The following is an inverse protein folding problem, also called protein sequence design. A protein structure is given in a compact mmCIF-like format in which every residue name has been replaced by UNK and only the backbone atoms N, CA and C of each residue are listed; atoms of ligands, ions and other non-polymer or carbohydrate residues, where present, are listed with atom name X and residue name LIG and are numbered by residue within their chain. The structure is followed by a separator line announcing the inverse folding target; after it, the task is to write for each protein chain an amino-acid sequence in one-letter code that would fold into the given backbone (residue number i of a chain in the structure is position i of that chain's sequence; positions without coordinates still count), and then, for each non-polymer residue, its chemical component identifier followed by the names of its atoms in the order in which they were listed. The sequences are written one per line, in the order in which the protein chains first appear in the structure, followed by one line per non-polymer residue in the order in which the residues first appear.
data_IF_442733682229
#
_entry.id   IF_442733682229
#
_cell.length_a   1.000
_cell.length_b   1.000
_cell.length_c   1.000
_cell.angle_alpha   90.00
_cell.angle_beta   90.00
_cell.angle_gamma   90.00
#
_symmetry.space_group_name_H-M   'P 1'
#
loop_
_entity.id
_entity.type
_entity.pdbx_description
1 polymer ?
#
# COMPACT_ATOMS: atom_id res chain seq x y z
N UNK A 1 31.77 -11.64 12.60
CA UNK A 1 30.76 -10.65 12.15
C UNK A 1 31.43 -10.08 10.86
N UNK A 2 30.91 -9.32 9.91
CA UNK A 2 31.31 -8.44 9.08
C UNK A 2 30.95 -7.06 9.36
N UNK A 3 31.30 -6.04 9.82
CA UNK A 3 31.05 -4.57 10.13
C UNK A 3 31.68 -3.89 8.66
N UNK A 4 30.65 -3.44 7.95
CA UNK A 4 31.10 -2.29 6.94
C UNK A 4 31.06 -0.56 7.24
N UNK A 5 31.49 -0.26 7.56
CA UNK A 5 31.68 1.74 7.57
C UNK A 5 32.38 1.94 6.68
N UNK A 6 31.47 3.00 6.48
CA UNK A 6 31.25 3.89 5.00
C UNK A 6 31.18 5.39 5.35
N UNK A 7 32.08 6.69 4.47
CA UNK A 7 31.48 7.42 4.49
C UNK A 7 30.23 8.05 3.86
N UNK A 8 29.47 9.12 4.22
CA UNK A 8 28.05 9.60 3.24
C UNK A 8 28.62 10.08 2.49
N UNK A 9 28.04 9.18 0.92
CA UNK A 9 28.44 9.78 -0.29
C UNK A 9 27.39 10.80 -0.57
N UNK A 10 27.82 11.80 -1.65
CA UNK A 10 26.91 12.47 -2.10
C UNK A 10 25.88 11.69 -2.89
N UNK A 11 24.55 12.53 -3.07
CA UNK A 11 23.41 12.00 -3.73
C UNK A 11 23.59 12.32 -5.21
N UNK A 12 24.10 11.50 -6.22
CA UNK A 12 24.02 12.12 -7.28
C UNK A 12 22.82 11.95 -7.94
N UNK A 13 22.53 13.14 -7.95
CA UNK A 13 21.69 13.09 -8.55
C UNK A 13 21.26 12.81 -10.38
N UNK A 14 20.61 11.38 -10.43
CA UNK A 14 20.23 10.27 -11.84
C UNK A 14 19.68 11.27 -12.41
N UNK A 15 20.09 12.15 -13.81
CA UNK A 15 19.21 12.66 -15.23
C UNK A 15 17.89 11.86 -15.18
N UNK A 16 16.73 13.15 -15.56
CA UNK A 16 15.41 11.86 -15.53
C UNK A 16 15.74 11.49 -17.23
N UNK A 17 16.00 9.66 -16.97
CA UNK A 17 16.04 9.31 -17.85
C UNK A 17 14.07 8.91 -18.51
N UNK A 18 13.78 9.92 -18.64
CA UNK A 18 12.51 9.90 -19.17
C UNK A 18 11.96 10.92 -19.88
N UNK A 19 11.89 11.13 -21.03
CA UNK A 19 10.74 12.06 -22.00
C UNK A 19 9.98 12.82 -21.15
N UNK A 20 10.24 13.90 -20.99
CA UNK A 20 9.71 14.95 -20.58
C UNK A 20 8.28 15.29 -21.36
N UNK A 21 7.42 14.68 -20.62
CA UNK A 21 6.19 15.51 -21.00
C UNK A 21 6.11 16.56 -19.98
N UNK A 22 5.69 17.55 -20.80
CA UNK A 22 5.91 19.00 -19.98
C UNK A 22 4.82 18.83 -18.74
N UNK A 23 5.06 18.41 -17.44
CA UNK A 23 3.77 18.63 -16.44
C UNK A 23 3.63 19.66 -15.64
N UNK A 24 2.76 20.22 -15.92
CA UNK A 24 2.63 21.43 -15.15
C UNK A 24 2.77 21.18 -13.65
N UNK A 25 3.51 21.81 -12.89
CA UNK A 25 4.13 21.93 -11.75
C UNK A 25 3.77 23.02 -11.26
N UNK A 26 3.37 23.57 -9.72
CA UNK A 26 3.02 24.34 -8.92
C UNK A 26 3.05 23.95 -8.27
N UNK A 27 3.46 25.45 -7.28
CA UNK A 27 4.21 25.49 -6.10
C UNK A 27 2.69 26.09 -4.87
N UNK A 28 2.32 26.00 -3.84
CA UNK A 28 1.53 27.00 -2.86
C UNK A 28 1.33 28.36 -3.19
N UNK A 29 0.31 28.87 -3.57
CA UNK A 29 -0.09 30.07 -3.80
C UNK A 29 0.21 30.84 -5.35
N UNK A 30 0.85 29.42 -6.39
CA UNK A 30 0.52 29.76 -7.59
C UNK A 30 -0.76 29.78 -8.33
N UNK A 31 -1.13 30.71 -9.47
CA UNK A 31 -2.41 30.77 -9.54
C UNK A 31 -2.15 30.07 -10.87
N UNK A 32 -3.50 29.17 -10.56
CA UNK A 32 -3.51 27.88 -11.99
C UNK A 32 -3.97 28.77 -13.12
N UNK A 33 -5.76 29.07 -12.82
CA UNK A 33 -6.34 29.91 -13.83
C UNK A 33 -7.39 30.72 -13.39
N UNK A 34 -7.99 32.03 -14.14
CA UNK A 34 -8.43 32.54 -13.54
C UNK A 34 -9.97 32.64 -14.00
N UNK A 35 -10.68 31.62 -14.58
CA UNK A 35 -11.90 31.39 -15.44
C UNK A 35 -12.91 30.65 -14.16
N UNK A 36 -13.97 31.51 -14.18
CA UNK A 36 -14.74 31.54 -13.64
C UNK A 36 -16.26 29.73 -13.47
N UNK A 37 -15.57 29.08 -14.64
CA UNK A 37 -15.99 28.19 -15.36
C UNK A 37 -15.41 26.96 -14.58
N UNK A 38 -14.48 26.94 -13.92
CA UNK A 38 -13.54 25.56 -13.59
C UNK A 38 -14.40 25.19 -12.25
N UNK A 39 -14.10 23.88 -11.63
CA UNK A 39 -14.54 23.50 -10.74
C UNK A 39 -13.46 23.34 -9.63
N UNK A 40 -13.44 23.47 -8.50
CA UNK A 40 -12.10 23.52 -7.69
C UNK A 40 -12.07 21.87 -7.32
N UNK A 41 -11.05 20.93 -7.01
CA UNK A 41 -10.95 19.79 -6.91
C UNK A 41 -9.94 19.79 -5.66
N UNK A 42 -9.10 18.60 -5.21
CA UNK A 42 -8.58 18.40 -4.17
C UNK A 42 -6.99 19.54 -4.66
N UNK A 43 -6.56 19.90 -3.25
CA UNK A 43 -5.31 21.06 -3.63
C UNK A 43 -5.39 22.16 -4.55
N UNK A 44 -6.51 22.76 -4.49
CA UNK A 44 -7.15 24.40 -4.80
C UNK A 44 -7.36 24.88 -3.91
N UNK A 45 -7.87 26.03 -3.35
CA UNK A 45 -8.25 26.98 -3.16
C UNK A 45 -8.90 28.12 -4.12
N UNK A 46 -9.43 28.77 -3.59
CA UNK A 46 -10.22 29.84 -4.41
C UNK A 46 -9.52 31.41 -3.48
N UNK A 47 -9.21 31.93 -4.34
CA UNK A 47 -8.45 33.48 -3.71
C UNK A 47 -8.24 34.54 -4.73
N UNK A 48 -9.84 35.32 -4.20
CA UNK A 48 -10.12 36.73 -4.95
C UNK A 48 -10.02 36.29 -6.59
N UNK A 49 -11.38 35.66 -6.88
CA UNK A 49 -11.79 35.03 -7.62
C UNK A 49 -10.42 33.96 -8.74
N UNK A 50 -9.61 34.09 -8.19
CA UNK A 50 -8.38 33.04 -9.06
C UNK A 50 -8.38 31.65 -8.01
N UNK A 51 -8.31 31.07 -9.20
CA UNK A 51 -7.68 29.35 -8.89
C UNK A 51 -6.24 29.48 -8.48
N UNK A 52 -6.43 29.04 -6.89
CA UNK A 52 -4.84 29.06 -6.32
C UNK A 52 -4.34 27.77 -5.62
N UNK A 53 -2.93 26.91 -5.89
CA UNK A 53 -2.68 26.11 -5.58
C UNK A 53 -2.54 25.68 -3.90
N UNK A 54 -2.83 25.27 -3.27
CA UNK A 54 -2.72 24.90 -2.07
C UNK A 54 -1.21 24.05 -1.27
N UNK A 55 -0.96 23.48 -2.44
CA UNK A 55 -0.19 21.83 -2.30
C UNK A 55 0.52 22.19 -3.56
N UNK A 56 2.27 21.52 -3.25
CA UNK A 56 2.86 21.91 -4.27
C UNK A 56 3.01 20.07 -5.41
N UNK A 57 2.61 20.19 -6.47
CA UNK A 57 2.33 18.98 -7.47
C UNK A 57 1.76 19.20 -8.73
N UNK A 58 1.80 18.59 -8.75
CA UNK A 58 1.13 18.52 -10.88
C UNK A 58 -0.39 18.61 -11.22
N UNK A 59 -0.40 19.87 -11.95
CA UNK A 59 -1.63 20.19 -12.19
C UNK A 59 -2.51 18.99 -12.89
N UNK A 60 -3.60 18.51 -12.53
CA UNK A 60 -4.77 17.40 -13.00
C UNK A 60 -6.05 18.35 -13.63
N UNK A 61 -5.89 18.42 -14.55
CA UNK A 61 -7.36 18.95 -15.56
C UNK A 61 -8.07 17.65 -16.12
N UNK A 62 -9.55 17.47 -15.04
CA UNK A 62 -10.34 16.45 -15.84
C UNK A 62 -11.63 17.18 -16.07
N UNK A 63 -11.57 17.65 -17.49
CA UNK A 63 -12.80 18.22 -18.11
C UNK A 63 -12.59 19.80 -17.27
N UNK A 64 -13.81 19.95 -16.33
CA UNK A 64 -14.11 21.06 -15.73
C UNK A 64 -13.33 21.16 -14.24
N UNK A 65 -12.86 19.97 -13.67
CA UNK A 65 -12.71 19.64 -12.42
C UNK A 65 -11.03 20.23 -12.80
N UNK A 66 -10.62 21.23 -12.05
CA UNK A 66 -9.00 20.98 -11.64
C UNK A 66 -8.45 20.80 -10.18
N UNK A 67 -7.84 19.68 -10.21
CA UNK A 67 -6.90 19.18 -9.23
C UNK A 67 -5.36 18.95 -9.40
N UNK A 68 -4.80 19.42 -8.22
CA UNK A 68 -3.48 19.27 -7.78
C UNK A 68 -3.05 18.13 -7.22
N UNK A 69 -2.36 16.87 -7.49
CA UNK A 69 -2.00 16.43 -6.86
C UNK A 69 -0.45 16.29 -6.65
N UNK A 70 -0.62 16.17 -5.17
CA UNK A 70 0.44 15.97 -4.40
C UNK A 70 2.05 15.43 -4.72
N UNK A 71 2.96 15.65 -4.35
CA UNK A 71 3.90 15.02 -4.60
C UNK A 71 4.25 13.56 -3.41
N UNK A 72 3.75 13.82 -2.25
CA UNK A 72 3.51 13.17 -0.92
C UNK A 72 1.74 13.82 -0.57
N UNK A 73 1.73 12.94 -0.26
CA UNK A 73 0.08 12.25 0.55
C UNK A 73 0.07 11.28 1.16
N UNK A 74 -0.86 11.55 2.38
CA UNK A 74 -1.13 10.28 3.25
C UNK A 74 -2.47 10.13 2.03
N UNK A 75 -2.80 8.57 2.82
CA UNK A 75 -3.58 7.04 1.54
C UNK A 75 -4.93 8.19 1.99
N UNK A 76 -5.47 8.34 1.00
CA UNK A 76 -6.87 8.97 0.67
C UNK A 76 -7.20 7.88 0.41
N UNK A 77 -8.62 7.11 0.95
CA UNK A 77 -9.06 6.03 0.50
C UNK A 77 -10.37 6.12 -0.39
N UNK A 78 -10.66 5.85 -1.50
CA UNK A 78 -11.67 5.52 -1.98
C UNK A 78 -12.28 4.21 -1.91
N UNK A 79 -13.95 4.16 -2.04
CA UNK A 79 -14.90 2.91 -2.01
C UNK A 79 -14.00 1.92 -3.47
N UNK A 80 -14.17 0.64 -2.56
CA UNK A 80 -13.56 -0.59 -2.94
C UNK A 80 -11.64 -0.45 -2.98
N UNK A 81 -11.26 0.65 -2.77
CA UNK A 81 -9.87 -0.01 -2.09
C UNK A 81 -9.39 -0.78 -1.61
N UNK A 82 -8.71 -1.89 -1.36
CA UNK A 82 -8.08 -2.92 -0.98
C UNK A 82 -6.61 -1.91 -0.11
N UNK A 83 -6.93 -2.04 1.60
CA UNK A 83 -5.90 -1.88 2.33
C UNK A 83 -5.52 -2.89 3.43
N UNK A 84 -4.66 -3.23 3.69
CA UNK A 84 -3.92 -3.50 5.21
C UNK A 84 -3.45 -2.54 6.04
N UNK A 85 -3.93 -3.16 7.27
CA UNK A 85 -4.05 -2.46 8.41
C UNK A 85 -4.10 -3.20 9.80
N UNK A 86 -3.53 -2.27 10.82
CA UNK A 86 -3.71 -2.41 12.27
C UNK A 86 -4.40 -2.33 13.48
N UNK A 87 -4.37 -3.28 13.51
CA UNK A 87 -5.78 -2.91 14.57
C UNK A 87 -5.43 -2.13 15.90
N UNK A 88 -5.58 -1.20 16.36
CA UNK A 88 -4.92 -0.12 17.43
C UNK A 88 -5.96 -0.21 18.67
N UNK A 89 -7.09 0.07 18.33
CA UNK A 89 -8.14 -0.36 19.99
C UNK A 89 -9.01 -0.76 19.48
N UNK A 90 -9.87 -2.02 20.54
CA UNK A 90 -11.15 -2.37 20.52
C UNK A 90 -11.47 -1.86 20.95
N UNK A 91 -13.03 -1.36 20.36
CA UNK A 91 -14.01 -0.45 21.14
C UNK A 91 -15.45 -1.30 21.08
N UNK A 92 -16.70 -0.61 22.01
CA UNK A 92 -18.10 -1.38 22.03
C UNK A 92 -18.27 -1.90 20.61
N UNK A 93 -18.58 -2.44 19.55
CA UNK A 93 -19.08 -2.66 18.09
C UNK A 93 -18.43 -2.57 17.41
N UNK A 94 -16.82 -2.00 17.52
CA UNK A 94 -16.27 -1.24 16.57
C UNK A 94 -14.39 -1.55 17.22
N UNK A 95 -13.64 -2.08 15.68
CA UNK A 95 -12.47 -1.98 16.15
C UNK A 95 -11.74 -0.80 15.39
N UNK A 96 -10.87 -0.01 16.02
CA UNK A 96 -10.04 0.77 15.39
C UNK A 96 -9.00 0.10 14.54
N UNK A 97 -8.47 0.75 13.18
CA UNK A 97 -7.58 0.38 12.45
C UNK A 97 -6.68 1.99 11.63
N UNK A 98 -5.63 1.81 11.82
CA UNK A 98 -4.17 2.08 11.59
C UNK A 98 -4.55 2.31 9.80
N UNK A 99 -4.10 2.64 9.15
CA UNK A 99 -4.60 2.39 7.75
C UNK A 99 -3.66 3.74 7.03
N UNK A 100 -2.60 4.44 7.61
CA UNK A 100 -1.94 5.53 6.96
C UNK A 100 -2.69 6.51 6.82
N UNK A 101 -3.75 6.43 6.75
CA UNK A 101 -4.78 7.85 6.60
C UNK A 101 -4.59 8.87 7.19
N UNK A 102 -5.19 9.65 7.04
CA UNK A 102 -5.67 11.28 7.81
C UNK A 102 -6.18 10.43 8.84
N UNK A 103 -7.27 10.18 9.34
CA UNK A 103 -7.58 9.41 10.51
C UNK A 103 -7.96 8.36 11.06
N UNK A 104 -7.37 7.53 11.81
CA UNK A 104 -8.12 5.71 11.76
C UNK A 104 -9.25 5.47 11.56
N UNK A 105 -8.92 4.31 10.86
CA UNK A 105 -9.86 3.95 10.02
C UNK A 105 -11.35 2.57 11.34
N UNK A 106 -12.66 2.83 10.51
CA UNK A 106 -13.42 1.70 11.64
C UNK A 106 -13.78 0.64 11.00
N UNK A 107 -13.57 -0.37 11.35
CA UNK A 107 -14.42 -1.70 11.23
C UNK A 107 -15.44 -2.22 12.20
N UNK A 108 -16.60 -2.02 11.94
CA UNK A 108 -17.68 -2.45 12.51
C UNK A 108 -17.81 -4.07 12.82
N UNK A 109 -18.04 -4.27 14.12
CA UNK A 109 -18.51 -5.80 14.23
C UNK A 109 -19.54 -6.14 12.78
N UNK A 110 -20.09 -4.98 12.49
CA UNK A 110 -21.26 -5.36 11.37
C UNK A 110 -20.93 -5.73 10.08
N UNK A 111 -19.16 -5.37 9.82
CA UNK A 111 -18.96 -5.46 8.13
C UNK A 111 -17.95 -7.07 8.56
N UNK A 112 -17.92 -7.93 9.44
CA UNK A 112 -16.73 -9.05 9.96
C UNK A 112 -17.46 -9.72 9.06
N UNK A 113 -16.71 -10.72 8.96
CA UNK A 113 -17.10 -12.24 8.85
C UNK A 113 -17.65 -13.11 9.96
N UNK A 114 -18.39 -13.62 9.94
CA UNK A 114 -18.11 -14.76 11.70
C UNK A 114 -17.36 -15.90 11.02
N UNK A 115 -16.60 -16.76 11.97
CA UNK A 115 -16.69 -18.07 11.51
C UNK A 115 -17.79 -18.91 11.25
N UNK A 116 -18.19 -19.51 10.51
CA UNK A 116 -19.44 -20.26 10.17
C UNK A 116 -20.13 -20.52 9.13
N UNK A 117 -20.03 -18.78 8.49
CA UNK A 117 -20.38 -18.47 7.00
C UNK A 117 -21.91 -18.43 7.04
N UNK A 118 -22.63 -18.02 8.26
CA UNK A 118 -24.13 -17.79 8.56
C UNK A 118 -24.37 -16.48 8.99
N UNK A 119 -24.84 -15.93 8.44
CA UNK A 119 -25.40 -14.54 8.40
C UNK A 119 -26.19 -14.70 9.76
N UNK A 120 -25.87 -15.01 10.62
CA UNK A 120 -26.39 -15.02 11.93
C UNK A 120 -26.97 -13.82 12.95
N UNK A 121 -28.33 -13.68 12.96
CA UNK A 121 -28.74 -12.62 13.84
C UNK A 121 -27.13 -12.43 15.21
N UNK A 122 -26.60 -11.08 15.04
CA UNK A 122 -25.65 -10.79 16.31
C UNK A 122 -26.22 -10.79 17.63
N UNK A 123 -25.30 -11.73 18.26
CA UNK A 123 -26.41 -11.66 19.88
C UNK A 123 -24.96 -10.86 20.74
N UNK A 124 -25.34 -10.52 22.08
CA UNK A 124 -24.54 -9.71 22.97
C UNK A 124 -23.57 -10.64 23.16
N UNK A 125 -23.50 -11.95 23.45
CA UNK A 125 -22.55 -12.87 23.48
C UNK A 125 -21.08 -12.56 22.20
N UNK A 126 -21.42 -12.06 21.12
CA UNK A 126 -20.81 -11.93 20.25
C UNK A 126 -19.92 -10.34 20.22
N UNK A 127 -20.25 -9.47 21.37
CA UNK A 127 -20.21 -8.58 22.02
C UNK A 127 -18.75 -8.63 22.54
N UNK A 128 -19.00 -9.61 23.65
CA UNK A 128 -18.37 -10.28 24.33
C UNK A 128 -17.03 -10.67 23.77
N UNK A 129 -16.99 -11.62 22.67
CA UNK A 129 -16.17 -12.34 22.66
C UNK A 129 -15.47 -11.84 21.03
N UNK A 130 -15.59 -10.58 20.91
CA UNK A 130 -14.67 -9.55 19.62
C UNK A 130 -13.41 -9.40 20.21
N UNK A 131 -12.76 -9.29 21.32
CA UNK A 131 -11.66 -9.39 21.32
C UNK A 131 -10.81 -10.84 21.36
N UNK A 132 -11.64 -12.12 21.10
CA UNK A 132 -11.14 -13.31 20.39
C UNK A 132 -10.74 -13.78 19.09
N UNK A 133 -11.66 -12.47 18.69
CA UNK A 133 -11.12 -12.69 17.24
C UNK A 133 -10.08 -11.92 16.60
N UNK A 134 -9.94 -10.79 16.97
CA UNK A 134 -9.70 -9.63 16.51
C UNK A 134 -8.71 -8.35 18.23
N UNK A 135 -7.44 -9.07 18.48
CA UNK A 135 -6.70 -8.55 19.15
C UNK A 135 -6.21 -7.29 18.65
N UNK A 136 -5.62 -6.38 19.42
CA UNK A 136 -4.51 -5.38 19.61
C UNK A 136 -3.63 -5.59 19.16
N UNK A 137 -3.09 -4.70 17.94
CA UNK A 137 -2.09 -5.06 16.97
C UNK A 137 -1.98 -5.99 16.20
N UNK A 138 -2.95 -7.05 16.13
CA UNK A 138 -3.29 -7.85 14.89
C UNK A 138 -3.09 -6.70 13.21
N UNK A 139 -3.21 -7.67 12.38
CA UNK A 139 -3.04 -7.21 11.40
C UNK A 139 -4.03 -7.85 10.55
N UNK A 140 -5.26 -6.98 9.80
CA UNK A 140 -6.18 -7.94 8.96
C UNK A 140 -5.75 -6.91 7.40
N UNK A 141 -6.58 -7.93 6.85
CA UNK A 141 -6.75 -7.20 4.77
C UNK A 141 -7.99 -7.00 4.77
N UNK A 142 -8.37 -5.53 4.35
CA UNK A 142 -9.98 -5.46 4.47
C UNK A 142 -10.10 -4.65 3.17
N UNK A 143 -11.59 -4.45 3.23
CA UNK A 143 -12.05 -3.12 1.58
C UNK A 143 -12.72 -2.24 2.29
N UNK A 144 -12.47 -0.70 1.45
CA UNK A 144 -12.85 0.77 2.24
C UNK A 144 -14.61 0.14 1.55
N UNK A 145 -15.49 0.30 2.68
CA UNK A 145 -17.28 0.19 2.28
C UNK A 145 -17.59 1.32 1.85
N UNK A 146 -16.83 2.51 2.43
CA UNK A 146 -17.29 4.14 2.62
C UNK A 146 -16.42 5.01 2.97
N UNK A 147 -16.73 6.48 2.85
CA UNK A 147 -15.83 7.31 3.32
C UNK A 147 -16.81 8.35 4.26
N UNK A 148 -16.63 8.28 5.50
CA UNK A 148 -17.43 9.16 6.08
C UNK A 148 -17.23 10.45 5.77
N UNK A 149 -18.20 11.62 6.03
CA UNK A 149 -17.97 13.38 6.11
C UNK A 149 -16.61 13.70 6.47
N UNK A 150 -16.57 13.16 7.42
CA UNK A 150 -15.26 13.56 8.14
C UNK A 150 -14.11 12.83 7.67
N UNK A 151 -13.52 12.33 6.44
CA UNK A 151 -13.04 11.62 6.06
C UNK A 151 -12.25 10.43 6.56
N UNK A 152 -13.01 9.38 7.65
CA UNK A 152 -12.89 8.48 8.16
C UNK A 152 -13.68 7.31 7.10
N UNK A 153 -12.54 6.08 7.08
CA UNK A 153 -12.83 5.18 6.36
C UNK A 153 -13.60 4.22 7.10
N UNK A 154 -14.49 3.73 6.77
CA UNK A 154 -15.50 2.26 6.96
C UNK A 154 -15.14 1.45 6.39
N UNK A 155 -14.49 0.45 6.37
CA UNK A 155 -13.87 -0.48 6.01
C UNK A 155 -14.88 -1.82 6.21
N UNK A 156 -14.90 -3.12 5.51
CA UNK A 156 -15.68 -4.10 5.81
C UNK A 156 -14.48 -5.53 5.06
N UNK A 157 -15.13 -6.75 5.78
CA UNK A 157 -14.10 -8.26 5.33
C UNK A 157 -15.28 -8.73 5.28
N UNK A 158 -16.29 -8.91 3.67
CA UNK A 158 -17.03 -9.39 3.63
C UNK A 158 -16.89 -10.80 2.56
N UNK A 159 -15.72 -11.03 1.82
CA UNK A 159 -15.03 -11.84 1.10
C UNK A 159 -14.26 -12.43 2.31
N UNK A 160 -14.29 -14.14 2.27
CA UNK A 160 -13.45 -14.85 2.85
C UNK A 160 -11.60 -14.02 2.62
N UNK A 161 -11.25 -13.67 0.89
CA UNK A 161 -10.10 -13.12 0.91
C UNK A 161 -9.80 -12.10 1.92
N UNK A 162 -10.33 -11.54 2.96
CA UNK A 162 -10.19 -10.26 3.42
C UNK A 162 -10.39 -11.23 5.31
N UNK A 163 -9.49 -10.77 6.02
CA UNK A 163 -9.31 -11.28 7.04
C UNK A 163 -8.40 -10.95 8.14
N UNK A 164 -8.09 -11.28 9.39
CA UNK A 164 -6.75 -11.17 9.64
C UNK A 164 -5.62 -12.03 9.43
N UNK A 165 -4.41 -11.22 9.29
CA UNK A 165 -3.36 -11.94 8.26
C UNK A 165 -2.90 -12.53 9.39
N UNK A 166 -2.07 -14.24 9.14
CA UNK A 166 -1.72 -14.56 9.88
C UNK A 166 0.35 -14.54 10.09
N UNK A 167 0.81 -15.60 9.90
CA UNK A 167 2.28 -14.90 9.52
C UNK A 167 3.00 -14.67 8.83
N UNK A 168 3.32 -13.26 8.66
CA UNK A 168 4.46 -12.35 7.23
C UNK A 168 5.05 -11.44 7.71
N UNK A 169 5.63 -10.40 6.94
CA UNK A 169 5.81 -9.54 6.98
C UNK A 169 5.31 -8.46 6.03
N UNK A 170 5.03 -7.51 7.23
CA UNK A 170 4.76 -6.25 6.81
C UNK A 170 5.63 -5.15 6.82
N UNK A 171 5.85 -4.22 4.83
CA UNK A 171 6.15 -3.37 4.71
C UNK A 171 5.35 -2.12 4.75
N UNK A 172 5.86 -0.76 4.95
CA UNK A 172 5.35 0.39 5.20
C UNK A 172 6.39 0.91 3.90
N UNK A 173 5.15 1.50 2.75
CA UNK A 173 5.69 2.44 1.81
C UNK A 173 4.72 3.35 1.49
N UNK A 174 4.85 4.62 0.78
CA UNK A 174 4.28 5.41 0.42
C UNK A 174 3.52 5.02 0.10
N UNK A 175 1.44 5.55 -0.16
CA UNK A 175 0.71 5.08 -1.28
C UNK A 175 1.17 5.12 -2.31
N UNK A 176 1.24 6.65 -2.52
CA UNK A 176 1.28 7.26 -3.72
C UNK A 176 2.41 6.13 -5.10
N UNK A 177 3.30 5.54 -4.34
CA UNK A 177 3.91 4.63 -4.82
C UNK A 177 3.10 3.52 -5.68
N UNK A 178 2.16 2.89 -5.00
CA UNK A 178 1.54 2.03 -5.44
C UNK A 178 0.55 1.96 -6.26
N UNK A 179 0.80 1.67 -7.33
CA UNK A 179 -0.78 1.60 -8.68
C UNK A 179 -1.81 0.83 -8.25
N UNK A 180 -2.68 1.73 -8.39
CA UNK A 180 -4.03 1.30 -8.65
C UNK A 180 -4.33 0.18 -9.62
N UNK A 181 -4.77 -0.77 -9.40
CA UNK A 181 -5.24 -2.06 -10.12
C UNK A 181 -6.30 -2.97 -9.53
N UNK A 182 -7.01 -3.75 -10.51
CA UNK A 182 -8.29 -4.90 -10.19
C UNK A 182 -7.58 -5.93 -9.05
N UNK A 183 -6.32 -5.96 -9.38
CA UNK A 183 -5.91 -7.27 -8.33
C UNK A 183 -4.85 -6.68 -7.78
N UNK A 184 -4.88 -7.02 -6.12
CA UNK A 184 -4.39 -6.30 -5.34
C UNK A 184 -3.27 -7.99 -4.55
N UNK A 185 -3.96 -8.88 -4.79
CA UNK A 185 -3.65 -9.94 -4.45
C UNK A 185 -2.52 -10.86 -5.22
N UNK A 186 -1.23 -11.07 -5.43
CA UNK A 186 -0.76 -11.56 -6.30
C UNK A 186 -0.19 -12.94 -5.94
N UNK A 187 -0.12 -14.02 -6.28
CA UNK A 187 0.68 -15.30 -5.83
C UNK A 187 1.60 -15.67 -6.87
N UNK A 188 3.25 -15.01 -6.40
CA UNK A 188 4.45 -15.03 -7.03
C UNK A 188 4.64 -16.51 -7.42
N UNK A 189 5.28 -17.27 -8.63
CA UNK A 189 5.96 -18.27 -8.71
C UNK A 189 7.32 -18.28 -7.79
N UNK A 190 7.73 -17.31 -7.16
CA UNK A 190 8.64 -17.53 -6.16
C UNK A 190 8.37 -18.24 -4.93
N UNK A 191 7.00 -19.00 -4.78
CA UNK A 191 6.81 -19.41 -3.22
C UNK A 191 6.09 -18.31 -2.26
N UNK A 192 6.08 -17.05 -2.46
CA UNK A 192 5.61 -16.60 -1.81
C UNK A 192 4.20 -15.66 -2.19
N UNK A 193 3.32 -15.13 -1.71
CA UNK A 193 2.00 -14.16 -1.85
C UNK A 193 2.50 -12.31 -1.24
N UNK A 194 1.92 -11.99 -2.16
CA UNK A 194 2.13 -10.48 -1.95
C UNK A 194 0.63 -10.10 -2.35
N UNK A 195 0.46 -8.68 -0.50
CA UNK A 195 -1.01 -8.18 -0.83
C UNK A 195 -0.26 -6.66 -0.88
N UNK A 196 -0.92 -6.16 -2.09
CA UNK A 196 -0.37 -4.58 -1.76
C UNK A 196 -1.84 -4.00 -1.64
N UNK A 197 -1.75 -3.43 -0.53
CA UNK A 197 -2.33 -2.08 0.10
C UNK A 197 -2.42 -1.01 -0.56
N UNK A 198 -3.43 -0.40 -1.43
CA UNK A 198 -3.44 0.94 -1.97
C UNK A 198 -3.13 2.31 -0.71
N UNK A 199 -2.89 1.55 0.43
CA UNK A 199 -2.61 2.74 2.01
C UNK A 199 -0.98 2.42 1.99
N UNK A 200 -0.51 1.99 1.06
CA UNK A 200 1.43 1.75 0.89
C UNK A 200 1.90 0.39 2.36
N UNK A 201 0.29 -0.24 2.59
CA UNK A 201 1.14 -1.22 3.08
C UNK A 201 0.66 -2.49 2.48
N UNK A 202 2.36 -2.95 2.59
CA UNK A 202 2.35 -4.40 1.59
C UNK A 202 3.01 -5.45 2.74
N UNK A 203 1.78 -6.54 2.27
CA UNK A 203 1.75 -7.70 3.31
C UNK A 203 2.47 -8.58 2.61
N UNK A 204 3.53 -9.46 2.92
CA UNK A 204 3.95 -10.29 2.39
C UNK A 204 4.01 -12.29 3.04
N UNK A 205 3.83 -13.02 2.96
CA UNK A 205 3.50 -14.24 3.39
C UNK A 205 3.66 -15.18 2.62
N UNK A 206 4.14 -16.49 2.97
CA UNK A 206 4.65 -17.90 2.26
C UNK A 206 3.04 -17.78 1.23
N UNK A 207 2.81 -18.73 0.44
CA UNK A 207 1.72 -19.22 -0.21
C UNK A 207 1.11 -20.13 0.47
N UNK A 208 -0.08 -19.82 1.18
CA UNK A 208 -0.61 -20.96 1.68
C UNK A 208 -0.97 -22.20 0.78
N UNK A 209 -0.84 -23.63 1.55
CA UNK A 209 -1.50 -24.44 0.72
C UNK A 209 -2.85 -24.20 0.89
N UNK A 210 -3.34 -24.92 -0.48
CA UNK A 210 -4.96 -24.82 -0.95
C UNK A 210 -5.89 -25.00 0.71
N UNK A 211 -5.43 -25.55 1.93
CA UNK A 211 -6.65 -26.23 3.02
C UNK A 211 -6.25 -24.35 3.88
N UNK A 212 -5.72 -23.15 3.83
CA UNK A 212 -5.50 -22.32 4.60
C UNK A 212 -7.12 -21.35 3.96
N UNK A 213 -7.55 -21.23 2.56
CA UNK A 213 -8.58 -20.39 1.76
C UNK A 213 -10.26 -20.45 2.45
N UNK A 214 -10.55 -22.09 2.76
CA UNK A 214 -11.53 -22.41 3.30
C UNK A 214 -11.73 -22.45 5.07
N UNK A 215 -10.42 -21.90 5.61
CA UNK A 215 -10.60 -21.59 7.28
C UNK A 215 -11.36 -20.34 7.38
N UNK A 216 -11.78 -18.99 7.23
CA UNK A 216 -12.30 -18.15 6.97
C UNK A 216 -11.03 -17.01 7.63
N UNK A 217 -9.86 -17.10 7.58
CA UNK A 217 -9.04 -15.96 7.97
C UNK A 217 -9.10 -15.54 9.70
N UNK A 218 -9.09 -16.27 10.33
CA UNK A 218 -8.98 -16.59 12.00
C UNK A 218 -8.26 -17.05 12.40
N UNK A 219 -7.90 -18.89 12.14
CA UNK A 219 -6.81 -19.33 12.21
C UNK A 219 -5.79 -18.79 12.04
N UNK A 220 -4.90 -18.60 13.09
CA UNK A 220 -3.22 -17.90 12.63
C UNK A 220 -2.57 -19.37 12.50
N UNK A 221 -2.39 -19.72 11.50
CA UNK A 221 -1.40 -21.18 11.56
C UNK A 221 -0.15 -21.13 11.98
N UNK A 222 0.52 -20.91 13.14
CA UNK A 222 1.96 -20.67 14.05
C UNK A 222 3.23 -21.57 13.48
N UNK A 223 3.20 -22.51 12.47
CA UNK A 223 3.32 -23.42 12.11
C UNK A 223 5.39 -22.79 11.69
N UNK A 224 6.27 -23.33 11.73
CA UNK A 224 7.66 -23.20 11.46
C UNK A 224 7.59 -22.91 9.93
N UNK A 225 7.58 -21.56 9.57
CA UNK A 225 7.89 -21.42 7.91
C UNK A 225 9.30 -21.77 7.94
N UNK A 226 9.20 -22.63 6.35
CA UNK A 226 10.86 -22.67 5.71
C UNK A 226 11.85 -22.21 5.92
N UNK A 227 12.75 -22.08 6.07
CA UNK A 227 14.32 -21.15 5.86
C UNK A 227 14.39 -20.86 4.19
N UNK A 228 13.70 -21.99 3.16
CA UNK A 228 14.22 -21.64 1.84
C UNK A 228 12.73 -20.21 1.45
N UNK A 229 11.19 -20.42 2.36
CA UNK A 229 10.60 -19.44 1.81
C UNK A 229 10.77 -17.84 2.52
N UNK A 230 11.38 -18.36 3.90
CA UNK A 230 11.57 -16.77 4.65
C UNK A 230 12.79 -16.09 4.01
N UNK A 231 13.54 -16.93 3.38
CA UNK A 231 14.77 -15.89 2.40
C UNK A 231 14.36 -15.28 1.21
N UNK A 232 12.97 -16.18 0.61
CA UNK A 232 12.45 -15.36 -0.40
C UNK A 232 11.89 -14.09 0.16
N UNK A 233 10.93 -14.20 1.40
CA UNK A 233 10.36 -13.10 1.72
C UNK A 233 11.09 -12.03 2.11
N UNK A 234 12.23 -12.08 2.35
CA UNK A 234 13.11 -11.70 3.27
C UNK A 234 13.94 -10.58 1.88
N UNK A 235 14.24 -11.34 0.53
CA UNK A 235 14.69 -10.93 -0.57
C UNK A 235 13.53 -9.75 -1.14
N UNK A 236 12.05 -10.09 -1.38
CA UNK A 236 11.03 -9.35 -1.46
C UNK A 236 10.68 -8.37 -0.96
N UNK A 237 11.10 -8.38 0.18
CA UNK A 237 11.28 -6.90 1.54
C UNK A 237 12.28 -6.18 1.03
N UNK A 238 13.23 -6.18 0.58
CA UNK A 238 14.75 -5.84 0.15
C UNK A 238 14.51 -5.47 -0.97
N UNK A 239 13.69 -6.05 -1.85
CA UNK A 239 13.76 -5.17 -3.10
C UNK A 239 12.46 -4.21 -3.57
N UNK A 240 11.44 -4.77 -2.85
CA UNK A 240 10.22 -3.47 -2.05
C UNK A 240 10.80 -1.90 -1.83
N UNK A 241 11.47 -2.47 -0.49
CA UNK A 241 12.12 -1.25 0.13
C UNK A 241 13.52 -0.79 -1.32
N UNK A 242 13.80 -1.07 -1.71
CA UNK A 242 15.03 -0.78 -3.16
C UNK A 242 13.90 0.09 -4.33
N UNK A 243 12.96 -0.55 -4.69
CA UNK A 243 12.06 0.38 -5.69
C UNK A 243 11.41 1.37 -5.01
N UNK A 244 10.87 1.65 -3.75
CA UNK A 244 10.36 2.53 -2.88
C UNK A 244 11.63 3.85 -2.93
N UNK A 245 12.93 3.42 -2.33
CA UNK A 245 14.13 3.88 -2.07
C UNK A 245 13.91 4.96 -3.49
N UNK A 246 13.66 4.64 -4.88
CA UNK A 246 13.92 5.19 -6.08
C UNK A 246 12.84 5.76 -6.94
N UNK A 247 11.39 6.06 -5.92
CA UNK A 247 10.42 6.56 -6.52
C UNK A 247 9.79 5.62 -7.61
N UNK A 248 10.25 4.40 -7.88
CA UNK A 248 9.48 3.58 -9.20
C UNK A 248 8.16 2.97 -7.87
N UNK A 249 7.06 2.87 -9.40
CA UNK A 249 5.80 2.53 -9.30
C UNK A 249 6.07 0.67 -8.71
N UNK A 250 5.12 0.31 -8.14
CA UNK A 250 4.88 -0.65 -7.27
C UNK A 250 3.94 -1.32 -7.77
N UNK A 251 4.22 -2.55 -8.60
CA UNK A 251 3.32 -3.50 -9.11
C UNK A 251 3.44 -5.04 -9.38
N UNK A 252 2.45 -5.81 -9.66
CA UNK A 252 3.00 -7.38 -9.65
C UNK A 252 4.53 -7.52 -10.78
N UNK A 253 4.49 -7.06 -12.25
CA UNK A 253 5.87 -7.12 -12.63
C UNK A 253 6.97 -6.45 -12.48
N UNK A 254 6.50 -5.11 -11.87
CA UNK A 254 8.03 -4.48 -11.36
C UNK A 254 8.39 -5.27 -9.95
N UNK A 255 7.86 -5.74 -9.35
CA UNK A 255 8.21 -6.64 -8.47
C UNK A 255 8.73 -7.74 -8.64
N UNK A 256 8.66 -8.67 -9.46
CA UNK A 256 9.17 -9.62 -10.07
C UNK A 256 10.07 -9.29 -11.00
N UNK A 257 10.21 -8.27 -11.55
CA UNK A 257 11.75 -8.23 -12.20
C UNK A 257 11.94 -7.23 -11.37
N UNK A 258 11.97 -7.00 -10.31
CA UNK A 258 13.14 -6.50 -9.41
C UNK A 258 13.73 -7.87 -8.70
N UNK A 259 13.20 -8.64 -8.69
CA UNK A 259 12.86 -10.11 -7.64
C UNK A 259 13.76 -10.97 -8.57
N UNK A 260 13.68 -11.15 -9.67
CA UNK A 260 15.06 -11.84 -11.10
C UNK A 260 16.16 -11.31 -10.66
N UNK A 261 16.48 -9.80 -11.08
CA UNK A 261 17.72 -8.91 -11.24
C UNK A 261 18.16 -9.21 -9.51
N UNK A 262 17.44 -9.08 -8.85
CA UNK A 262 18.54 -9.29 -7.00
C UNK A 262 18.67 -10.73 -7.16
N UNK A 263 18.38 -11.67 -7.90
CA UNK A 263 18.97 -13.23 -7.55
C UNK A 263 20.15 -13.35 -7.66
N UNK A 264 21.37 -12.85 -8.80
CA UNK A 264 22.87 -12.56 -8.30
C UNK A 264 23.48 -11.99 -7.42
N UNK A 265 22.68 -11.39 -6.63
CA UNK A 265 23.28 -10.71 -5.07
C UNK A 265 22.90 -11.37 -3.95
N UNK A 266 23.36 -11.64 -3.19
CA UNK A 266 23.68 -11.88 -1.68
C UNK A 266 22.06 -11.03 -1.13
N UNK A 267 21.13 -11.55 -0.31
CA UNK A 267 20.14 -10.99 0.13
C UNK A 267 20.51 -9.73 1.04
N UNK A 268 21.56 -9.96 1.77
CA UNK A 268 22.02 -8.92 2.58
C UNK A 268 22.29 -7.42 1.81
N UNK A 269 22.96 -7.76 0.68
CA UNK A 269 24.21 -6.71 0.33
C UNK A 269 22.72 -6.09 -0.92
N UNK A 270 21.69 -6.47 -1.11
CA UNK A 270 20.68 -5.46 -1.83
C UNK A 270 20.19 -3.90 -0.85
N UNK A 271 20.01 -3.77 0.37
CA UNK A 271 20.35 -2.45 0.48
C UNK A 271 21.36 -1.59 0.41
N UNK A 272 22.32 -1.85 0.08
CA UNK A 272 23.73 -1.35 -0.31
C UNK A 272 23.29 -0.30 -1.76
N UNK A 273 23.35 1.30 -1.46
CA UNK A 273 23.03 1.77 -2.27
C UNK A 273 23.80 1.75 -3.62
N UNK A 274 24.70 1.65 -3.47
CA UNK A 274 25.61 0.44 -5.44
C UNK A 274 24.41 0.06 -6.01
N UNK A 275 24.06 -1.03 -4.88
CA UNK A 275 23.45 -2.56 -5.83
C UNK A 275 21.82 -2.16 -6.15
N UNK A 276 21.57 -1.50 -4.70
CA UNK A 276 19.95 -0.75 -5.14
C UNK A 276 20.05 -0.49 -6.81
N UNK A 277 21.08 0.48 -6.65
CA UNK A 277 20.98 1.54 -7.77
C UNK A 277 20.80 0.77 -9.35
N UNK A 278 21.91 -0.42 -9.13
CA UNK A 278 21.88 -1.12 -10.14
C UNK A 278 20.71 -1.93 -10.25
N UNK A 279 19.92 -2.62 -9.34
CA UNK A 279 19.00 -3.46 -9.92
C UNK A 279 18.15 -2.54 -10.13
N UNK A 280 17.26 -1.57 -9.67
CA UNK A 280 16.46 -0.61 -9.95
C UNK A 280 16.31 -0.60 -11.47
N UNK A 281 17.75 -0.05 -11.79
CA UNK A 281 18.05 0.31 -13.11
C UNK A 281 17.96 -0.47 -13.94
N UNK A 282 18.20 -1.29 -14.01
CA UNK A 282 18.17 -3.19 -14.60
C UNK A 282 16.61 -3.19 -14.78
N UNK A 283 16.09 -2.96 -13.66
CA UNK A 283 14.33 -3.37 -13.76
C UNK A 283 13.64 -2.32 -14.56
N UNK A 284 14.14 -0.54 -14.37
CA UNK A 284 13.09 0.05 -14.90
C UNK A 284 13.30 -0.43 -16.48
N UNK A 285 14.72 -0.42 -17.08
CA UNK A 285 15.46 -1.16 -18.44
C UNK A 285 14.53 -2.06 -18.91
N UNK A 286 14.00 -2.94 -18.27
CA UNK A 286 13.19 -4.12 -18.33
C UNK A 286 11.85 -3.84 -18.68
N UNK A 287 11.37 -3.10 -18.23
CA UNK A 287 10.24 -2.61 -17.64
C UNK A 287 9.37 -1.27 -19.24
N UNK A 288 10.45 -0.37 -19.54
CA UNK A 288 10.44 -0.26 -20.69
C UNK A 288 10.60 -0.94 -21.74
N UNK A 289 11.51 -1.82 -22.14
CA UNK A 289 11.64 -2.46 -22.91
C UNK A 289 9.87 -3.79 -23.34
N UNK A 290 9.19 -3.89 -22.30
CA UNK A 290 7.83 -4.63 -21.97
C UNK A 290 7.00 -3.47 -22.57
N UNK A 291 6.83 -2.20 -22.29
CA UNK A 291 5.79 -1.22 -22.73
C UNK A 291 5.96 -0.45 -23.72
N UNK A 292 7.00 -0.63 -24.85
CA UNK A 292 7.67 -0.39 -25.89
C UNK A 292 7.47 -1.15 -26.95
#
# INVERSE_FOLDING_TARGET
MAVDMRLPAVRKQVPSFSEAQEKHLVVPGDVITTDVGFMRGHGTYMDEEKLTASVAGEVERVNKLICVQPLKTRFNGEVGDVVVGRITEVQLKRWKVETNSRLDSVLLLSSVNLPGGELRRRSVEDELTMRDYLQEGDLISAEVQSVFSDGALSLHTRSLKYGKLGQGVLVQVSPSLVKRQKTHFHNLMCGASIILGNNGYIWLYPTPGQQDEEAGGYYTSLEPISLADREVISRLRNCILALAAHKVLLYDTSVLYCYESSKPHKIKNILKPEVMEEIVMETRQRLLEQVG
#
